data_IF_803318559400
#
_entry.id   IF_803318559400
#
_cell.length_a   1.000
_cell.length_b   1.000
_cell.length_c   1.000
_cell.angle_alpha   90.00
_cell.angle_beta   90.00
_cell.angle_gamma   90.00
#
_symmetry.space_group_name_H-M   'P 1'
#
loop_
_entity.id
_entity.type
_entity.pdbx_description
1 polymer ?
#
# COMPACT_ATOMS: atom_id res chain seq x y z
N UNK A 1 -14.25 -28.19 4.34
CA UNK A 1 -13.76 -27.23 3.15
C UNK A 1 -15.28 -27.27 2.64
N UNK A 2 -15.47 -25.99 2.39
CA UNK A 2 -16.67 -25.65 1.45
C UNK A 2 -16.16 -24.52 0.48
N UNK A 3 -16.92 -24.56 -1.24
CA UNK A 3 -16.49 -23.81 -2.24
C UNK A 3 -17.78 -22.70 -2.43
N UNK A 4 -17.81 -21.97 -3.02
CA UNK A 4 -18.52 -21.04 -3.24
C UNK A 4 -17.99 -20.24 -4.44
N UNK A 5 -19.17 -20.24 -5.87
CA UNK A 5 -19.16 -19.91 -6.82
C UNK A 5 -19.35 -18.20 -6.63
N UNK A 6 -18.19 -17.63 -7.23
CA UNK A 6 -17.93 -16.12 -7.90
C UNK A 6 -17.92 -16.17 -9.36
N UNK A 7 -19.40 -15.85 -10.00
CA UNK A 7 -18.95 -16.51 -11.48
C UNK A 7 -18.38 -14.76 -11.79
N UNK A 8 -17.29 -14.73 -13.02
CA UNK A 8 -16.83 -13.27 -13.35
C UNK A 8 -16.49 -12.74 -12.57
N UNK A 9 -15.51 -13.27 -11.86
CA UNK A 9 -14.47 -12.72 -10.91
C UNK A 9 -12.90 -13.31 -10.84
N UNK A 10 -12.07 -12.45 -11.15
CA UNK A 10 -10.65 -12.25 -11.41
C UNK A 10 -10.02 -11.28 -10.63
N UNK A 11 -9.01 -11.99 -9.53
CA UNK A 11 -8.37 -11.73 -8.66
C UNK A 11 -7.04 -11.91 -8.34
N UNK A 12 -6.00 -10.81 -9.29
CA UNK A 12 -4.89 -11.43 -9.22
C UNK A 12 -4.09 -11.04 -7.65
N UNK A 13 -4.40 -9.55 -7.32
CA UNK A 13 -4.25 -10.12 -5.82
C UNK A 13 -4.97 -9.59 -4.77
N UNK A 14 -4.81 -10.58 -3.82
CA UNK A 14 -5.63 -10.22 -2.20
C UNK A 14 -5.00 -9.50 -1.71
N UNK A 15 -5.38 -8.47 -0.88
CA UNK A 15 -4.80 -7.92 -0.11
C UNK A 15 -4.67 -7.90 1.57
N UNK A 16 -6.24 -8.19 1.67
CA UNK A 16 -6.34 -8.98 3.34
C UNK A 16 -7.81 -10.13 3.20
N UNK A 17 -7.66 -10.22 3.59
CA UNK A 17 -8.97 -11.07 4.02
C UNK A 17 -8.86 -11.74 5.67
N UNK A 18 -10.44 -11.50 6.63
CA UNK A 18 -10.68 -11.92 8.34
C UNK A 18 -12.15 -12.37 8.16
N UNK A 19 -12.25 -13.16 9.01
CA UNK A 19 -13.65 -13.56 9.12
C UNK A 19 -14.36 -12.50 10.08
N UNK A 20 -15.89 -12.10 9.63
CA UNK A 20 -16.39 -11.88 10.53
C UNK A 20 -17.86 -12.57 10.35
N UNK A 21 -18.58 -12.86 11.62
CA UNK A 21 -19.64 -13.76 11.86
C UNK A 21 -20.43 -13.23 10.54
N UNK A 22 -20.59 -14.01 9.83
CA UNK A 22 -21.11 -14.50 8.66
C UNK A 22 -21.22 -13.98 7.04
N UNK A 23 -20.08 -13.26 6.75
CA UNK A 23 -19.45 -13.15 5.43
C UNK A 23 -17.62 -13.04 5.28
N UNK A 24 -17.57 -13.27 3.84
CA UNK A 24 -15.80 -12.64 3.51
C UNK A 24 -16.37 -11.78 2.94
N UNK A 25 -15.59 -10.93 2.78
CA UNK A 25 -15.74 -9.35 1.90
C UNK A 25 -14.85 -9.00 1.33
N UNK A 26 -15.00 -9.50 -0.29
CA UNK A 26 -13.83 -8.87 -0.92
C UNK A 26 -13.80 -7.05 -0.62
N UNK A 27 -12.79 -6.61 -0.74
CA UNK A 27 -12.63 -5.27 -0.12
C UNK A 27 -12.85 -4.78 -1.98
N UNK A 28 -13.62 -4.19 -2.09
CA UNK A 28 -13.86 -3.67 -3.41
C UNK A 28 -13.64 -2.10 -3.23
N UNK A 29 -12.34 -1.33 -3.39
CA UNK A 29 -12.30 0.22 -3.33
C UNK A 29 -13.21 0.48 -4.69
N UNK A 30 -14.04 1.47 -4.47
CA UNK A 30 -15.25 2.27 -5.36
C UNK A 30 -14.30 3.47 -5.59
N UNK A 31 -12.69 3.50 -5.46
CA UNK A 31 -11.85 4.56 -6.13
C UNK A 31 -11.94 4.80 -7.66
N UNK A 32 -12.20 6.10 -8.63
CA UNK A 32 -12.02 5.86 -9.60
C UNK A 32 -10.92 5.64 -10.44
N UNK A 33 -9.76 4.79 -9.53
CA UNK A 33 -8.42 4.84 -10.28
C UNK A 33 -8.13 3.54 -10.15
N UNK A 34 -7.21 2.90 -11.31
CA UNK A 34 -6.58 1.78 -11.61
C UNK A 34 -5.33 1.19 -10.32
N UNK A 35 -5.74 0.59 -9.33
CA UNK A 35 -5.41 0.26 -8.00
C UNK A 35 -4.85 -1.31 -7.96
N UNK A 36 -3.51 -1.31 -7.94
CA UNK A 36 -3.33 -2.52 -8.21
C UNK A 36 -2.33 -3.09 -6.39
N UNK A 37 -1.12 -3.78 -6.89
CA UNK A 37 -0.69 -4.22 -5.60
C UNK A 37 -0.04 -2.97 -4.50
N UNK A 38 -0.17 -3.25 -3.71
CA UNK A 38 0.07 -2.63 -2.33
C UNK A 38 -0.25 -3.59 -0.90
N UNK A 39 -0.16 -2.81 0.22
CA UNK A 39 0.06 -3.52 1.47
C UNK A 39 -1.48 -3.27 2.45
N UNK A 40 -1.92 -3.61 3.68
CA UNK A 40 -1.81 -3.48 4.43
C UNK A 40 -1.48 -3.66 5.74
N UNK A 41 -1.96 -3.06 6.80
CA UNK A 41 -1.18 -3.16 8.27
C UNK A 41 -0.63 -4.31 8.53
N UNK A 42 0.33 -5.20 8.40
CA UNK A 42 0.78 -6.35 8.51
C UNK A 42 0.88 -6.84 9.86
N UNK A 43 0.40 -6.18 10.79
CA UNK A 43 0.40 -6.95 12.58
C UNK A 43 -1.44 -6.90 12.54
N UNK A 44 -2.34 -6.34 11.09
CA UNK A 44 -3.96 -6.46 11.17
C UNK A 44 -4.13 -7.55 10.35
N UNK A 45 -2.79 -8.61 9.28
CA UNK A 45 -3.36 -9.66 8.63
C UNK A 45 -4.32 -10.63 8.85
N UNK A 46 -4.90 -11.12 8.27
CA UNK A 46 -6.48 -11.90 8.77
C UNK A 46 -7.38 -11.29 10.34
N UNK A 47 -7.01 -10.29 10.27
CA UNK A 47 -8.13 -9.47 11.15
C UNK A 47 -8.32 -8.23 9.96
N UNK A 48 -9.68 -7.79 10.80
CA UNK A 48 -10.29 -6.56 9.66
C UNK A 48 -9.60 -5.28 10.05
N UNK A 49 -9.17 -4.62 8.65
CA UNK A 49 -8.07 -3.59 8.52
C UNK A 49 -9.16 -2.22 8.35
N UNK A 50 -9.03 -1.26 8.27
CA UNK A 50 -9.47 -0.03 7.77
C UNK A 50 -9.39 0.48 6.46
N UNK A 51 -7.21 0.70 6.69
CA UNK A 51 -6.43 1.44 5.91
C UNK A 51 -5.37 -0.03 4.77
N UNK A 52 -5.87 0.28 3.44
CA UNK A 52 -4.59 -0.05 2.18
C UNK A 52 -4.24 0.69 1.84
N UNK A 53 -2.94 0.23 1.22
CA UNK A 53 -2.04 1.53 0.42
C UNK A 53 -1.41 0.71 -0.71
N UNK A 54 -2.05 1.18 -2.03
CA UNK A 54 -2.23 1.01 -3.19
C UNK A 54 -1.07 1.38 -4.10
N UNK A 55 -0.74 0.78 -5.23
CA UNK A 55 -0.47 1.39 -6.46
C UNK A 55 -1.53 2.61 -7.23
N UNK A 56 -1.00 3.20 -7.56
CA UNK A 56 -1.86 3.91 -8.75
C UNK A 56 -1.52 3.77 -10.01
N UNK A 57 -2.28 2.53 -11.10
CA UNK A 57 -1.53 1.92 -12.05
C UNK A 57 -2.10 2.97 -13.19
N UNK A 58 -1.61 4.07 -13.49
CA UNK A 58 -1.83 4.90 -14.40
C UNK A 58 -0.77 5.85 -14.83
N UNK A 59 -0.10 6.23 -16.18
CA UNK A 59 -0.86 5.26 -17.53
C UNK A 59 -0.36 3.70 -17.20
N UNK A 60 -1.14 2.39 -17.26
CA UNK A 60 -0.67 1.55 -17.09
C UNK A 60 0.19 0.80 -18.15
N UNK A 61 1.48 0.37 -17.54
CA UNK A 61 1.43 -0.53 -17.10
C UNK A 61 2.25 0.38 -15.84
N UNK A 62 2.20 1.42 -16.01
CA UNK A 62 3.47 2.30 -14.50
C UNK A 62 3.06 2.89 -13.55
N UNK A 63 2.70 3.16 -12.23
CA UNK A 63 2.67 3.76 -11.22
C UNK A 63 2.96 4.45 -10.62
N UNK A 64 1.79 5.96 -10.97
CA UNK A 64 2.06 7.52 -10.61
C UNK A 64 2.17 7.68 -9.16
N UNK A 65 1.43 6.86 -8.27
CA UNK A 65 1.46 7.48 -7.26
C UNK A 65 1.17 6.50 -6.17
N UNK A 66 0.86 6.48 -4.91
CA UNK A 66 0.02 5.58 -3.76
C UNK A 66 -1.38 6.29 -3.05
N UNK A 67 -2.50 5.36 -3.36
CA UNK A 67 -3.25 5.59 -3.11
C UNK A 67 -3.82 5.11 -1.28
N UNK A 68 -4.26 5.63 -0.85
CA UNK A 68 -4.66 5.37 0.93
C UNK A 68 -6.10 5.21 0.44
N UNK A 69 -6.56 3.75 0.88
CA UNK A 69 -7.99 3.73 0.75
C UNK A 69 -8.61 3.14 1.88
N UNK A 70 -9.77 4.09 2.35
CA UNK A 70 -10.53 3.82 3.45
C UNK A 70 -11.36 2.13 3.03
N UNK A 71 -11.44 0.99 3.79
CA UNK A 71 -11.64 0.18 3.36
C UNK A 71 -13.20 -0.43 3.82
N UNK A 72 -13.73 0.59 4.88
CA UNK A 72 -14.98 0.16 5.46
C UNK A 72 -16.04 1.49 4.53
N UNK A 73 -15.34 2.34 3.75
CA UNK A 73 -16.38 3.12 3.02
C UNK A 73 -16.16 3.00 1.29
N UNK A 74 -14.83 2.26 1.18
CA UNK A 74 -14.79 2.55 -0.30
C UNK A 74 -14.06 2.94 -0.83
N UNK A 75 -13.99 4.19 -0.55
CA UNK A 75 -12.89 6.12 -0.55
C UNK A 75 -11.87 5.58 -0.66
N UNK A 76 -11.04 6.92 -1.35
CA UNK A 76 -9.98 7.25 -1.37
C UNK A 76 -9.99 8.50 -0.15
N UNK A 77 -9.22 7.76 0.79
CA UNK A 77 -8.73 8.50 1.79
C UNK A 77 -7.57 9.88 1.31
N UNK A 78 -6.75 9.58 0.81
CA UNK A 78 -5.21 10.09 0.18
C UNK A 78 -4.72 9.65 -0.90
N UNK A 79 -4.20 10.28 -1.86
CA UNK A 79 -3.18 9.93 -2.84
C UNK A 79 -1.98 10.96 -3.34
N UNK A 80 -1.06 10.01 -2.75
CA UNK A 80 0.55 10.91 -3.12
C UNK A 80 0.60 10.41 -4.50
N UNK A 81 1.12 11.48 -5.11
CA UNK A 81 1.22 11.37 -6.71
C UNK A 81 3.06 12.07 -6.36
N UNK A 82 3.74 11.36 -7.89
CA UNK A 82 5.11 11.28 -7.51
C UNK A 82 5.88 12.39 -8.35
N UNK A 83 4.98 12.89 -9.20
CA UNK A 83 5.26 14.32 -10.15
C UNK A 83 5.48 13.72 -11.61
N UNK A 84 5.63 14.20 -12.49
CA UNK A 84 5.52 13.72 -14.18
C UNK A 84 7.30 13.25 -14.04
N UNK A 85 6.93 12.07 -15.06
CA UNK A 85 8.16 11.00 -15.25
C UNK A 85 8.29 10.00 -14.46
N UNK A 86 7.83 10.24 -13.36
CA UNK A 86 8.29 9.40 -11.85
C UNK A 86 7.30 8.53 -11.23
N UNK A 87 7.80 6.98 -11.30
CA UNK A 87 7.25 6.00 -11.19
C UNK A 87 7.34 4.94 -10.23
N UNK A 88 6.67 4.10 -9.61
CA UNK A 88 7.25 3.32 -8.55
C UNK A 88 6.42 1.88 -8.87
N UNK A 89 6.52 0.38 -7.83
CA UNK A 89 6.11 -0.56 -8.11
C UNK A 89 4.94 -0.17 -6.54
N UNK A 90 4.98 -1.64 -5.87
CA UNK A 90 4.46 -2.02 -4.99
C UNK A 90 4.65 -1.11 -3.37
N UNK A 91 4.00 -0.74 -2.76
CA UNK A 91 3.86 0.57 -1.45
C UNK A 91 4.24 -0.25 -0.22
N UNK A 92 4.94 -0.01 0.39
CA UNK A 92 4.97 -1.09 1.64
C UNK A 92 5.02 -0.35 2.57
N UNK A 93 3.76 -0.79 3.54
CA UNK A 93 3.72 -0.20 4.87
C UNK A 93 4.04 -0.65 6.36
N UNK A 94 4.98 0.42 6.70
CA UNK A 94 5.82 0.12 8.16
C UNK A 94 5.18 0.79 9.30
N UNK A 95 4.63 -0.32 10.45
CA UNK A 95 4.23 0.22 11.34
C UNK A 95 4.93 1.23 12.24
N UNK A 96 4.80 1.69 13.13
CA UNK A 96 5.25 2.37 14.05
C UNK A 96 5.93 1.81 14.82
N UNK A 97 7.01 1.74 15.75
CA UNK A 97 7.28 1.25 16.52
C UNK A 97 6.23 1.05 18.28
N UNK A 98 5.68 2.61 18.27
CA UNK A 98 4.45 2.54 19.56
C UNK A 98 3.25 1.58 19.51
N UNK A 99 3.21 1.27 17.78
CA UNK A 99 1.74 0.49 17.31
C UNK A 99 2.23 -1.05 17.79
N UNK A 100 3.11 -1.25 18.16
CA UNK A 100 3.52 -2.57 17.90
C UNK A 100 4.18 -3.04 19.68
N UNK A 101 3.74 -2.59 20.93
CA UNK A 101 4.00 -2.54 21.89
C UNK A 101 2.63 -3.58 22.67
N UNK A 102 2.54 -4.89 23.16
CA UNK A 102 1.14 -5.70 23.12
C UNK A 102 0.79 -5.04 24.62
N UNK A 103 1.29 -3.41 24.89
CA UNK A 103 0.22 -3.00 25.94
C UNK A 103 -0.86 -2.15 24.96
N UNK A 104 -1.81 -2.90 25.12
CA UNK A 104 -3.49 -2.31 24.40
C UNK A 104 -3.52 -0.90 24.58
N UNK A 105 -2.51 0.17 23.81
CA UNK A 105 -2.80 1.62 24.22
C UNK A 105 -2.77 1.92 22.67
N UNK A 106 -4.00 1.71 22.28
CA UNK A 106 -4.46 2.06 21.03
C UNK A 106 -3.57 3.43 20.12
N UNK A 107 -2.62 3.08 19.37
CA UNK A 107 -2.10 3.77 18.48
C UNK A 107 -3.64 3.26 17.27
N UNK A 108 -3.29 4.42 16.29
CA UNK A 108 -4.09 4.25 15.00
C UNK A 108 -3.73 3.69 14.11
N UNK A 109 -4.70 2.46 13.31
CA UNK A 109 -4.07 1.62 12.47
C UNK A 109 -2.99 2.11 11.44
N UNK A 110 -3.16 3.18 11.20
CA UNK A 110 -1.99 3.91 9.85
C UNK A 110 -1.25 4.86 10.54
N UNK A 111 -0.71 4.63 12.00
CA UNK A 111 0.55 5.25 12.61
C UNK A 111 1.57 4.41 12.23
N UNK A 112 2.23 5.07 11.13
CA UNK A 112 3.75 4.11 10.94
C UNK A 112 3.48 5.40 9.50
N UNK A 113 4.65 4.36 8.49
CA UNK A 113 5.04 4.89 7.29
C UNK A 113 4.60 3.64 6.13
N UNK A 114 4.55 5.32 4.83
CA UNK A 114 4.56 3.90 3.49
C UNK A 114 5.70 3.95 3.15
N UNK A 115 7.10 3.09 2.63
CA UNK A 115 7.98 3.09 1.86
C UNK A 115 7.49 2.77 0.32
N UNK A 116 8.32 3.38 -0.72
CA UNK A 116 8.29 3.28 -2.29
C UNK A 116 9.85 3.67 -2.55
N UNK A 117 10.18 2.52 -3.31
CA UNK A 117 11.37 2.86 -4.43
C UNK A 117 10.83 3.69 -6.08
N UNK A 118 10.89 5.10 -5.79
CA UNK A 118 10.63 6.10 -6.72
C UNK A 118 11.89 6.37 -8.12
N UNK A 119 11.57 5.50 -9.28
CA UNK A 119 12.81 6.07 -10.24
C UNK A 119 12.06 6.68 -11.15
N UNK A 120 12.67 8.19 -11.03
CA UNK A 120 13.10 8.51 -11.86
C UNK A 120 13.50 8.89 -13.36
N UNK A 121 12.58 8.58 -14.68
CA UNK A 121 13.12 8.22 -15.87
C UNK A 121 13.76 9.51 -16.49
N UNK A 122 13.43 10.76 -15.93
CA UNK A 122 13.82 11.28 -17.11
C UNK A 122 15.81 11.84 -16.26
N UNK A 123 16.04 12.07 -14.90
CA UNK A 123 17.08 11.72 -14.66
C UNK A 123 18.20 10.84 -14.71
N UNK A 124 17.19 9.55 -14.53
CA UNK A 124 17.78 8.22 -14.68
C UNK A 124 18.10 7.39 -13.32
N UNK A 125 17.99 8.22 -12.20
CA UNK A 125 18.18 7.97 -11.12
C UNK A 125 16.50 7.03 -10.03
N UNK A 126 17.01 6.74 -9.54
CA UNK A 126 16.03 6.11 -8.32
C UNK A 126 16.31 6.37 -6.72
N UNK A 127 15.17 6.56 -6.09
CA UNK A 127 15.12 7.37 -4.37
C UNK A 127 14.23 6.32 -3.77
N UNK A 128 14.63 6.23 -2.71
CA UNK A 128 13.88 5.53 -1.41
C UNK A 128 12.69 6.46 -1.06
N UNK A 129 11.44 6.65 -1.34
CA UNK A 129 10.56 7.87 -0.57
C UNK A 129 9.76 7.30 0.50
N UNK A 130 9.83 7.83 1.63
CA UNK A 130 8.80 7.83 3.04
C UNK A 130 7.58 8.59 2.94
N UNK A 131 6.61 7.96 2.95
CA UNK A 131 5.51 8.31 3.15
C UNK A 131 5.28 8.54 4.99
N UNK A 132 4.16 9.65 5.53
CA UNK A 132 4.13 9.54 6.59
C UNK A 132 2.35 9.05 5.95
N UNK A 133 2.03 7.49 6.78
CA UNK A 133 0.55 6.98 6.36
C UNK A 133 0.21 7.64 6.89
N UNK A 134 -0.17 7.86 7.56
CA UNK A 134 -1.44 8.81 8.22
C UNK A 134 -1.95 10.12 7.22
N UNK A 135 -1.03 10.71 6.61
CA UNK A 135 -0.83 11.96 6.44
C UNK A 135 -1.09 12.07 4.48
N UNK A 136 -0.57 11.12 3.96
CA UNK A 136 0.12 10.72 2.71
C UNK A 136 1.15 11.65 2.09
N UNK A 137 2.48 12.46 2.97
CA UNK A 137 3.12 13.30 2.87
C UNK A 137 4.40 12.28 3.39
N UNK A 138 5.17 13.55 2.06
CA UNK A 138 6.83 13.26 2.56
C UNK A 138 7.37 13.26 3.53
N UNK A 139 7.69 12.51 4.73
CA UNK A 139 8.64 12.72 5.66
C UNK A 139 9.96 12.29 5.52
N UNK A 140 10.44 11.24 4.35
CA UNK A 140 11.74 11.67 4.18
C UNK A 140 12.28 11.13 2.77
N UNK A 141 13.23 11.43 2.14
CA UNK A 141 13.89 10.98 0.66
C UNK A 141 15.14 10.20 0.79
N UNK A 142 15.42 9.19 0.46
CA UNK A 142 16.71 8.93 0.05
C UNK A 142 17.24 8.24 -1.37
N UNK A 143 18.67 9.65 -1.57
CA UNK A 143 18.54 9.89 -3.11
C UNK A 143 19.80 9.15 -3.27
N UNK A 144 20.73 9.01 -2.72
CA UNK A 144 21.99 8.11 -2.79
C UNK A 144 21.89 6.82 -3.19
N UNK A 145 21.04 6.18 -3.98
CA UNK A 145 21.59 4.84 -4.32
C UNK A 145 22.48 4.90 -5.51
N UNK A 146 23.92 3.78 -4.95
CA UNK A 146 24.82 3.35 -5.69
C UNK A 146 24.54 2.86 -7.21
N UNK A 147 23.32 2.29 -7.49
CA UNK A 147 23.03 2.03 -8.74
C UNK A 147 21.55 1.67 -8.73
N UNK A 148 20.97 1.87 -10.10
CA UNK A 148 19.39 1.52 -10.79
C UNK A 148 19.21 0.86 -9.93
N UNK A 149 18.08 0.68 -9.13
CA UNK A 149 17.46 -0.25 -9.12
C UNK A 149 16.79 -0.74 -10.26
N UNK A 150 15.99 -1.95 -10.77
CA UNK A 150 14.66 -1.79 -11.70
C UNK A 150 13.45 -1.79 -11.45
N UNK A 151 12.45 -1.83 -11.93
CA UNK A 151 11.06 -2.37 -12.18
C UNK A 151 10.97 -3.34 -11.28
N UNK A 152 10.63 -3.50 -9.70
CA UNK A 152 10.26 -4.78 -9.25
C UNK A 152 8.83 -5.51 -8.83
N UNK A 153 9.00 -6.46 -8.04
CA UNK A 153 7.34 -7.22 -8.02
C UNK A 153 6.88 -6.49 -6.37
N UNK A 154 6.66 -7.43 -5.52
CA UNK A 154 6.61 -7.39 -4.46
C UNK A 154 7.96 -7.33 -3.27
N UNK A 155 7.83 -6.17 -2.14
CA UNK A 155 8.51 -5.92 -1.26
C UNK A 155 8.41 -6.83 0.42
N UNK A 156 9.08 -6.67 1.23
CA UNK A 156 8.92 -7.21 2.60
C UNK A 156 9.94 -6.01 3.47
N UNK A 157 9.31 -5.69 4.87
CA UNK A 157 10.30 -5.02 5.48
C UNK A 157 10.53 -6.61 6.49
N UNK A 158 11.58 -6.15 7.15
CA UNK A 158 11.91 -6.69 7.98
C UNK A 158 12.46 -6.03 9.11
N UNK A 159 11.78 -6.23 10.24
CA UNK A 159 12.59 -5.54 11.51
C UNK A 159 13.91 -6.35 12.09
N UNK A 160 15.01 -5.34 12.23
CA UNK A 160 16.05 -5.76 12.61
C UNK A 160 16.19 -5.75 14.41
#
# INVERSE_FOLDING_TARGET
MRWFDVPGCFCFHIWNAWDEPAVVIPARARARLNLEAGTVNRSLLGRRTRFAYLAVAEPWPRCRGVAKVDLGTGELAAVHEYGEGRFSGEPTFVPATSATSGTGTGGREDDGHVVVMVHDEAAGTVELVVLDAGKMEVAATVAALSCRVPYGFHGITKRV
#
